data_IF_649579705306
#
_entry.id   IF_649579705306
#
_cell.length_a   1.000
_cell.length_b   1.000
_cell.length_c   1.000
_cell.angle_alpha   90.00
_cell.angle_beta   90.00
_cell.angle_gamma   90.00
#
_symmetry.space_group_name_H-M   'P 1'
#
loop_
_entity.id
_entity.type
_entity.pdbx_description
1 polymer ?
#
# COMPACT_ATOMS: atom_id res chain seq x y z
N UNK A 1 29.38 2.32 -1.10
CA UNK A 1 28.59 1.23 -0.63
C UNK A 1 27.28 2.34 -0.38
N UNK A 2 26.68 2.70 -1.72
CA UNK A 2 24.90 3.30 -1.79
C UNK A 2 24.02 2.12 -0.30
N UNK A 3 23.19 3.21 0.48
CA UNK A 3 21.97 2.65 0.73
C UNK A 3 21.21 2.10 0.41
N UNK A 4 21.03 0.65 0.34
CA UNK A 4 19.71 0.08 -0.24
C UNK A 4 19.01 0.02 1.07
N UNK A 5 17.75 1.04 0.99
CA UNK A 5 17.18 1.57 2.08
C UNK A 5 16.42 0.06 2.53
N UNK A 6 16.04 0.12 3.73
CA UNK A 6 15.59 -1.04 4.22
C UNK A 6 14.26 -0.85 3.86
N UNK A 7 13.76 -0.19 3.30
CA UNK A 7 12.46 -0.22 2.37
C UNK A 7 12.24 -1.08 1.13
N UNK A 8 13.08 -1.53 0.64
CA UNK A 8 13.26 -2.36 -0.36
C UNK A 8 13.02 -3.98 0.03
N UNK A 9 13.36 -3.96 1.33
CA UNK A 9 13.38 -5.37 1.55
C UNK A 9 12.06 -5.92 2.34
N UNK A 10 10.70 -4.83 2.30
CA UNK A 10 9.58 -5.33 3.16
C UNK A 10 8.31 -5.76 1.65
N UNK A 11 8.47 -5.37 0.64
CA UNK A 11 7.91 -5.84 -0.80
C UNK A 11 8.41 -6.77 -1.59
N UNK A 12 7.42 -7.67 -1.65
CA UNK A 12 7.61 -9.26 -2.20
C UNK A 12 7.98 -9.02 -3.70
N UNK A 13 8.57 -9.46 -4.73
CA UNK A 13 9.15 -9.42 -5.96
C UNK A 13 7.28 -9.48 -6.43
N UNK A 14 6.43 -9.97 -6.45
CA UNK A 14 5.12 -10.21 -6.61
C UNK A 14 4.36 -9.05 -6.55
N UNK A 15 4.31 -8.07 -5.34
CA UNK A 15 3.66 -6.70 -5.02
C UNK A 15 4.77 -5.51 -6.08
N UNK A 16 6.02 -5.29 -6.31
CA UNK A 16 6.64 -5.06 -6.84
C UNK A 16 5.72 -4.57 -8.26
N UNK A 17 5.78 -5.41 -9.19
CA UNK A 17 5.02 -5.70 -10.35
C UNK A 17 3.72 -4.43 -10.62
N UNK A 18 2.89 -5.24 -9.06
CA UNK A 18 1.50 -4.80 -9.07
C UNK A 18 1.44 -2.91 -8.62
N UNK A 19 2.57 -2.74 -7.85
CA UNK A 19 3.13 -1.04 -7.66
C UNK A 19 3.21 -0.26 -8.65
N UNK A 20 4.35 -0.74 -10.00
CA UNK A 20 4.38 -0.63 -10.66
C UNK A 20 3.43 -0.37 -11.60
N UNK A 21 2.98 -0.99 -11.85
CA UNK A 21 1.30 -0.79 -12.94
C UNK A 21 0.19 0.34 -12.14
N UNK A 22 0.12 0.06 -10.76
CA UNK A 22 -0.74 1.24 -10.11
C UNK A 22 0.21 2.92 -10.49
N UNK A 23 1.21 2.87 -10.07
CA UNK A 23 2.24 4.15 -10.10
C UNK A 23 2.09 4.49 -12.17
N UNK A 24 2.28 3.47 -12.34
CA UNK A 24 1.94 3.75 -14.21
C UNK A 24 0.81 4.51 -14.71
N UNK A 25 -0.06 4.00 -14.01
CA UNK A 25 -1.60 4.98 -14.15
C UNK A 25 -1.52 6.28 -13.31
N UNK A 26 -0.63 6.57 -12.43
CA UNK A 26 -0.71 7.44 -11.56
C UNK A 26 0.10 8.16 -11.35
N UNK A 27 0.35 9.38 -12.38
CA UNK A 27 1.69 9.83 -12.45
C UNK A 27 1.87 11.31 -11.16
N UNK A 28 0.71 11.43 -10.36
CA UNK A 28 0.82 12.41 -9.03
C UNK A 28 1.22 11.82 -8.09
N UNK A 29 0.99 10.23 -8.04
CA UNK A 29 1.38 9.30 -7.04
C UNK A 29 2.71 9.46 -6.46
N UNK A 30 2.97 9.86 -4.89
CA UNK A 30 4.11 9.73 -4.56
C UNK A 30 4.67 8.44 -3.50
N UNK A 31 3.52 7.79 -3.76
CA UNK A 31 3.99 5.95 -2.97
C UNK A 31 2.71 5.01 -3.02
N UNK A 32 2.42 4.02 -2.99
CA UNK A 32 1.54 2.41 -3.38
C UNK A 32 1.43 2.15 -1.44
N UNK A 33 0.23 2.57 -1.06
CA UNK A 33 -0.35 1.95 0.22
C UNK A 33 -0.56 0.74 -0.05
N UNK A 34 -0.12 -0.45 1.13
CA UNK A 34 0.25 -1.63 0.56
C UNK A 34 -0.40 -2.32 1.88
N UNK A 35 -1.44 -3.20 1.95
CA UNK A 35 -2.44 -3.21 3.02
C UNK A 35 -2.25 -4.70 2.75
N UNK A 36 -1.64 -6.15 3.96
CA UNK A 36 -1.80 -7.30 3.71
C UNK A 36 -2.59 -8.00 4.73
N UNK A 37 -3.58 -8.49 3.86
CA UNK A 37 -4.86 -9.35 4.66
C UNK A 37 -4.57 -10.78 5.40
N UNK A 38 -5.52 -10.95 6.37
CA UNK A 38 -5.12 -12.65 6.66
C UNK A 38 -5.43 -13.57 6.18
N UNK A 39 -6.29 -13.25 5.02
CA UNK A 39 -6.76 -14.78 4.20
C UNK A 39 -5.87 -14.87 2.73
N UNK A 40 -4.70 -13.49 3.12
CA UNK A 40 -3.82 -13.38 1.62
C UNK A 40 -3.86 -12.67 0.56
N UNK A 41 -4.88 -11.81 0.66
CA UNK A 41 -5.79 -10.94 -0.33
C UNK A 41 -4.83 -9.47 0.30
N UNK A 42 -4.67 -8.51 -1.01
CA UNK A 42 -3.63 -7.75 -0.45
C UNK A 42 -4.90 -6.29 -1.15
N UNK A 43 -4.97 -5.17 -0.54
CA UNK A 43 -5.19 -4.06 -0.95
C UNK A 43 -4.25 -2.79 -1.48
N UNK A 44 -4.02 -2.23 -2.72
CA UNK A 44 -3.23 -1.31 -3.00
C UNK A 44 -4.00 -0.33 -3.45
N UNK A 45 -3.24 1.10 -3.11
CA UNK A 45 -3.82 2.29 -4.00
C UNK A 45 -2.64 3.41 -3.98
N UNK A 46 -2.41 3.71 -5.07
CA UNK A 46 -1.82 5.20 -4.97
C UNK A 46 -2.02 6.41 -4.22
N UNK A 47 -0.80 7.27 -3.33
CA UNK A 47 -0.80 8.28 -2.74
C UNK A 47 -0.55 9.53 -2.88
N UNK A 48 -1.04 10.52 -2.83
CA UNK A 48 -0.52 11.81 -3.17
C UNK A 48 -0.03 12.11 -2.23
N UNK A 49 0.88 13.31 -2.51
CA UNK A 49 1.62 14.30 -1.62
C UNK A 49 0.87 15.19 -0.81
N UNK A 50 -0.67 14.86 -0.61
CA UNK A 50 -1.50 15.48 0.34
C UNK A 50 -1.75 13.73 1.31
N UNK A 51 -1.50 12.84 0.88
CA UNK A 51 -1.99 11.80 1.38
C UNK A 51 -3.47 11.28 0.72
N UNK A 52 -3.90 11.86 -0.13
CA UNK A 52 -4.96 11.27 -0.29
C UNK A 52 -4.93 10.37 -1.82
N UNK A 53 -5.97 9.80 -1.92
CA UNK A 53 -5.74 8.39 -2.78
C UNK A 53 -5.71 9.02 -3.69
N UNK A 54 -4.85 8.29 -4.76
CA UNK A 54 -4.41 9.23 -6.27
C UNK A 54 -4.97 7.79 -7.23
N UNK A 55 -5.41 7.06 -6.95
CA UNK A 55 -5.69 5.77 -7.55
C UNK A 55 -7.30 5.23 -7.00
N UNK A 56 -8.17 4.13 -7.52
CA UNK A 56 -8.94 3.48 -7.15
C UNK A 56 -8.09 2.97 -6.36
N UNK A 57 -8.68 1.75 -5.20
CA UNK A 57 -8.16 0.62 -4.42
C UNK A 57 -8.60 -0.84 -5.07
N UNK A 58 -7.11 -1.32 -5.42
CA UNK A 58 -7.30 -2.16 -6.28
C UNK A 58 -7.05 -3.76 -5.21
N UNK A 59 -7.83 -4.18 -5.40
CA UNK A 59 -7.28 -5.46 -4.43
C UNK A 59 -7.04 -6.91 -5.54
N UNK A 60 -6.24 -7.64 -4.65
CA UNK A 60 -6.10 -8.92 -5.69
C UNK A 60 -5.52 -9.85 -4.92
N UNK A 61 -5.21 -11.15 -4.81
CA UNK A 61 -5.08 -11.91 -4.04
C UNK A 61 -3.85 -13.08 -4.87
N UNK A 62 -2.90 -13.42 -4.30
CA UNK A 62 -1.58 -14.02 -4.95
C UNK A 62 -2.02 -15.54 -5.59
N UNK A 63 -1.41 -15.78 -6.84
CA UNK A 63 -1.52 -16.92 -7.70
C UNK A 63 -3.10 -17.46 -7.68
N UNK A 64 -3.93 -16.36 -7.96
CA UNK A 64 -5.38 -16.34 -7.82
C UNK A 64 -5.75 -15.00 -9.33
N UNK A 65 -6.56 -15.90 -9.81
CA UNK A 65 -7.41 -15.23 -10.83
C UNK A 65 -8.77 -14.30 -10.04
N UNK A 66 -8.85 -14.18 -9.04
CA UNK A 66 -9.93 -13.71 -8.35
C UNK A 66 -9.28 -13.63 -6.94
N UNK A 67 -10.33 -12.31 -6.19
CA UNK A 67 -10.20 -12.27 -4.88
C UNK A 67 -10.78 -13.61 -3.79
N UNK A 68 -10.56 -13.68 -2.93
CA UNK A 68 -11.56 -14.84 -1.67
C UNK A 68 -12.84 -14.20 -1.71
N UNK A 69 -13.67 -15.25 -1.40
CA UNK A 69 -15.05 -14.77 -0.95
C UNK A 69 -15.48 -13.77 0.23
N UNK A 70 -14.44 -13.93 1.09
CA UNK A 70 -14.48 -13.22 2.50
C UNK A 70 -14.24 -12.12 2.16
N UNK A 71 -13.59 -11.37 1.08
CA UNK A 71 -12.93 -9.71 0.63
C UNK A 71 -14.00 -9.91 -0.42
N UNK A 72 -14.83 -10.33 -0.96
CA UNK A 72 -15.98 -10.21 -1.77
C UNK A 72 -16.95 -9.70 -1.37
N UNK A 73 -17.24 -10.14 -0.03
CA UNK A 73 -18.21 -9.84 1.10
C UNK A 73 -18.07 -8.71 1.28
N UNK A 74 -16.94 -8.39 2.74
CA UNK A 74 -16.62 -7.39 3.17
C UNK A 74 -15.85 -6.12 2.94
N UNK A 75 -15.03 -6.48 1.78
CA UNK A 75 -14.20 -5.86 1.12
C UNK A 75 -13.06 -5.41 1.21
N UNK A 76 -12.35 -6.70 2.15
CA UNK A 76 -11.16 -6.77 3.53
C UNK A 76 -11.12 -5.56 4.62
N UNK A 77 -12.26 -6.09 5.50
CA UNK A 77 -12.43 -5.45 6.31
C UNK A 77 -11.38 -4.84 7.56
N UNK A 78 -11.06 -4.18 8.36
CA UNK A 78 -10.33 -3.60 8.63
C UNK A 78 -9.08 -4.21 10.09
N UNK A 79 -10.27 -5.19 10.37
CA UNK A 79 -10.20 -5.61 11.85
C UNK A 79 -9.10 -6.72 11.26
N UNK A 80 -9.12 -7.17 9.66
CA UNK A 80 -8.32 -8.46 9.05
C UNK A 80 -6.72 -8.34 8.81
N UNK A 81 -6.54 -6.88 8.47
CA UNK A 81 -5.14 -6.05 8.35
C UNK A 81 -4.46 -6.81 9.58
N UNK A 82 -3.00 -7.73 8.50
CA UNK A 82 -2.12 -8.30 9.42
C UNK A 82 -1.06 -7.04 9.39
N UNK A 83 -0.92 -6.11 8.17
CA UNK A 83 0.52 -5.86 7.63
C UNK A 83 -0.24 -4.49 6.79
N UNK A 84 0.42 -3.12 7.04
CA UNK A 84 0.12 -2.40 6.46
C UNK A 84 1.39 -0.97 6.31
N UNK A 85 1.87 -0.81 5.27
CA UNK A 85 2.71 0.15 4.87
C UNK A 85 2.98 1.16 3.51
N UNK A 86 3.36 2.15 3.20
CA UNK A 86 3.58 2.77 2.07
C UNK A 86 4.96 2.81 1.66
N UNK A 87 4.93 2.03 0.31
CA UNK A 87 6.14 2.16 -0.48
C UNK A 87 6.22 3.43 -1.14
N UNK A 88 7.28 3.88 -1.02
CA UNK A 88 7.56 5.53 -1.52
C UNK A 88 8.68 5.53 -2.72
N UNK A 89 8.09 6.31 -3.66
CA UNK A 89 8.77 6.38 -4.60
C UNK A 89 9.92 7.34 -4.53
N UNK A 90 10.99 7.34 -5.21
CA UNK A 90 11.59 8.75 -5.51
C UNK A 90 11.57 9.24 -6.59
N UNK A 91 11.68 10.62 -6.21
CA UNK A 91 12.22 11.43 -4.65
C UNK A 91 11.41 10.97 -3.68
N UNK A 92 11.39 10.24 -2.43
CA UNK A 92 10.34 10.32 -1.39
C UNK A 92 10.47 11.52 -0.64
N UNK A 93 9.25 11.80 0.10
CA UNK A 93 9.20 13.13 0.77
C UNK A 93 9.94 12.38 2.18
N UNK A 94 10.22 14.03 2.62
CA UNK A 94 10.71 13.89 4.10
C UNK A 94 10.15 13.12 5.10
N UNK A 95 11.00 12.26 6.30
CA UNK A 95 10.24 11.37 7.08
C UNK A 95 9.28 12.58 7.86
N UNK A 96 9.12 13.77 8.29
CA UNK A 96 8.41 14.32 9.00
C UNK A 96 7.06 13.59 8.08
N UNK A 97 6.89 14.74 6.47
CA UNK A 97 5.87 14.41 5.87
C UNK A 97 5.35 13.02 5.43
N UNK A 98 6.67 11.97 5.55
CA UNK A 98 5.85 10.30 5.56
C UNK A 98 5.19 10.20 6.62
N UNK A 99 5.55 11.14 7.76
CA UNK A 99 4.73 10.40 8.61
C UNK A 99 3.05 10.97 9.10
N UNK A 100 3.57 11.80 8.35
CA UNK A 100 2.18 12.46 8.40
C UNK A 100 1.28 12.36 7.71
N UNK A 101 1.61 11.70 6.24
CA UNK A 101 0.88 10.92 5.20
C UNK A 101 0.40 9.45 5.91
N UNK A 102 1.72 8.82 6.57
CA UNK A 102 0.97 7.39 6.72
C UNK A 102 0.39 7.67 7.72
N UNK A 103 0.08 8.24 8.81
CA UNK A 103 -0.79 8.49 10.24
C UNK A 103 -2.24 8.71 9.42
N UNK A 104 -2.32 9.92 7.98
CA UNK A 104 -3.75 9.92 7.97
C UNK A 104 -3.86 8.84 6.55
N UNK A 105 -3.27 8.10 5.91
CA UNK A 105 -3.81 6.87 5.45
C UNK A 105 -3.96 5.68 6.12
N UNK A 106 -3.38 5.32 7.07
CA UNK A 106 -3.12 4.23 7.53
C UNK A 106 -3.80 4.13 8.79
N UNK A 107 -3.96 5.53 9.29
CA UNK A 107 -4.63 5.73 10.66
C UNK A 107 -3.46 5.72 11.56
N UNK A 108 -4.22 6.56 12.87
CA UNK A 108 -3.17 6.41 14.07
C UNK A 108 -3.28 4.94 15.38
N UNK A 109 -2.44 4.63 15.73
CA UNK A 109 -2.16 3.41 16.79
C UNK A 109 -3.43 3.99 17.77
N UNK A 110 -3.43 4.83 18.21
CA UNK A 110 -4.54 5.31 19.53
C UNK A 110 -5.52 5.25 19.10
N UNK A 111 -6.17 4.61 18.28
CA UNK A 111 -7.56 4.17 17.56
C UNK A 111 -8.10 2.76 17.80
N UNK A 112 -7.95 2.26 19.16
CA UNK A 112 -8.74 1.04 20.06
C UNK A 112 -8.97 0.99 20.94
#
# INVERSE_FOLDING_TARGET
MTKTSKKQLMVEKREEAMIHGILEGSPEAIGVVVIRLDCGCRKMAAVSKEGDPASKIIMYRDLAESICEQCKDDQGAFVRVKESFIYWVEPAPSEKKQQEISTKVLGSPTEH
#
